data_IF_217013157143
#
_entry.id   IF_217013157143
#
_cell.length_a   1.000
_cell.length_b   1.000
_cell.length_c   1.000
_cell.angle_alpha   90.00
_cell.angle_beta   90.00
_cell.angle_gamma   90.00
#
_symmetry.space_group_name_H-M   'P 1'
#
loop_
_entity.id
_entity.type
_entity.pdbx_description
1 polymer ?
#
# COMPACT_ATOMS: atom_id res chain seq x y z
N UNK A 1 -4.72 13.26 1.76
CA UNK A 1 -4.02 11.82 1.21
C UNK A 1 -3.98 11.83 -0.04
N UNK A 2 -2.96 12.09 -0.64
CA UNK A 2 -2.34 12.63 -1.91
C UNK A 2 -2.56 11.11 -2.95
N UNK A 3 -3.30 11.08 -3.59
CA UNK A 3 -3.60 10.11 -4.26
C UNK A 3 -2.39 9.96 -5.74
N UNK A 4 -1.57 9.12 -5.66
CA UNK A 4 -0.61 9.06 -6.76
C UNK A 4 -1.36 8.75 -8.03
N UNK A 5 -1.69 9.35 -8.98
CA UNK A 5 -2.11 8.76 -9.92
C UNK A 5 -0.89 8.69 -10.77
N UNK A 6 -1.69 7.08 -11.32
CA UNK A 6 -0.78 6.46 -12.65
C UNK A 6 -0.01 5.02 -12.26
N UNK A 7 0.60 4.98 -11.01
CA UNK A 7 1.27 3.80 -10.58
C UNK A 7 -0.12 2.35 -10.49
N UNK A 8 -0.82 3.00 -9.95
CA UNK A 8 -2.23 2.06 -9.24
C UNK A 8 -1.96 1.34 -8.05
N UNK A 9 -0.82 1.34 -7.36
CA UNK A 9 -1.00 1.26 -6.01
C UNK A 9 0.22 2.38 -4.89
N UNK A 10 -0.57 2.16 -3.47
CA UNK A 10 -0.26 3.21 -2.85
C UNK A 10 0.45 2.13 -1.63
N UNK A 11 1.76 2.65 -1.36
CA UNK A 11 2.48 2.43 -0.36
C UNK A 11 2.17 2.46 1.19
N UNK A 12 1.44 1.90 1.96
CA UNK A 12 0.95 2.14 2.86
C UNK A 12 1.52 1.17 4.33
N UNK A 13 1.71 1.34 5.61
CA UNK A 13 2.16 0.72 6.76
C UNK A 13 1.37 -0.09 6.24
N UNK A 14 1.74 -1.56 6.67
CA UNK A 14 1.23 -2.99 7.24
C UNK A 14 1.04 -3.01 8.66
N UNK A 15 0.16 -3.44 8.95
CA UNK A 15 0.02 -3.58 10.41
C UNK A 15 0.62 -5.37 10.70
N UNK A 16 0.90 -5.79 10.05
CA UNK A 16 1.53 -7.16 10.15
C UNK A 16 2.78 -7.03 10.51
N UNK A 17 3.33 -5.72 10.06
CA UNK A 17 5.04 -5.39 9.90
C UNK A 17 5.29 -4.63 10.92
N UNK A 18 4.12 -3.91 11.70
CA UNK A 18 4.29 -3.44 13.28
C UNK A 18 4.18 -4.03 14.10
N UNK A 19 3.41 -5.04 14.12
CA UNK A 19 2.95 -6.15 15.24
C UNK A 19 3.44 -7.78 14.26
N UNK A 20 4.87 -8.14 14.27
CA UNK A 20 5.63 -9.29 13.50
C UNK A 20 5.18 -10.18 14.38
N UNK A 21 4.81 -9.94 15.45
CA UNK A 21 4.81 -11.24 16.81
C UNK A 21 4.05 -11.03 17.48
N UNK A 22 3.00 -11.85 17.67
CA UNK A 22 2.00 -11.43 18.67
C UNK A 22 2.54 -12.14 20.10
N UNK A 23 3.07 -13.31 20.26
CA UNK A 23 3.87 -13.66 21.87
C UNK A 23 4.64 -12.79 22.41
N UNK A 24 4.98 -11.23 22.03
CA UNK A 24 5.63 -10.41 22.46
C UNK A 24 4.54 -9.43 22.92
N UNK A 25 5.38 -8.79 24.05
CA UNK A 25 4.57 -7.94 25.20
C UNK A 25 4.53 -6.88 23.44
N UNK A 26 3.38 -5.70 24.32
CA UNK A 26 3.49 -4.45 23.60
C UNK A 26 5.10 -3.53 23.10
N UNK A 27 5.82 -3.60 24.79
CA UNK A 27 7.10 -2.92 24.33
C UNK A 27 8.37 -3.47 24.06
N UNK A 28 8.05 -4.74 23.80
CA UNK A 28 9.01 -5.81 22.37
C UNK A 28 8.41 -5.29 21.23
N UNK A 29 7.40 -6.03 21.02
CA UNK A 29 6.51 -6.51 20.04
C UNK A 29 6.08 -5.22 18.62
N UNK A 30 5.53 -3.99 19.01
CA UNK A 30 5.52 -2.82 18.38
C UNK A 30 6.61 -2.39 17.71
N UNK A 31 6.94 -2.53 16.70
CA UNK A 31 8.17 -1.68 16.07
C UNK A 31 8.08 -0.63 15.28
N UNK A 32 8.65 -0.10 15.00
CA UNK A 32 8.97 1.39 14.35
C UNK A 32 8.17 2.41 15.06
N UNK A 33 7.59 2.01 16.50
CA UNK A 33 6.99 3.12 17.69
C UNK A 33 8.11 2.97 18.91
N UNK A 34 9.29 3.39 18.77
CA UNK A 34 9.91 3.00 20.09
C UNK A 34 10.36 1.95 20.57
N UNK A 35 10.24 0.62 20.11
CA UNK A 35 10.03 -1.18 20.51
C UNK A 35 11.92 -0.99 21.39
N UNK A 36 12.74 -0.34 20.51
CA UNK A 36 14.34 -0.45 21.40
C UNK A 36 14.52 0.46 22.34
N UNK A 37 13.33 1.64 22.76
CA UNK A 37 13.47 2.05 24.08
C UNK A 37 12.40 2.41 25.21
N UNK A 38 11.49 1.73 24.22
CA UNK A 38 9.98 1.52 25.50
C UNK A 38 10.60 0.67 26.66
N UNK A 39 11.34 -0.25 26.63
CA UNK A 39 11.88 -1.11 28.10
C UNK A 39 12.90 0.34 28.94
N UNK A 40 13.50 1.29 28.50
CA UNK A 40 13.92 1.78 29.35
C UNK A 40 12.61 2.51 30.03
N UNK A 41 12.97 3.09 30.76
CA UNK A 41 12.15 4.22 31.55
C UNK A 41 12.44 5.70 30.95
N UNK A 42 11.23 6.67 31.51
CA UNK A 42 10.74 7.77 30.85
C UNK A 42 10.93 7.85 28.93
N UNK A 43 10.09 6.94 28.81
CA UNK A 43 10.12 7.30 27.04
C UNK A 43 8.36 7.79 26.75
N UNK A 44 9.03 8.51 25.59
CA UNK A 44 7.29 9.23 25.45
C UNK A 44 6.53 8.24 24.39
N UNK A 45 7.18 6.61 24.12
CA UNK A 45 6.22 5.51 23.43
C UNK A 45 6.06 5.05 24.49
N UNK A 46 6.31 4.67 26.14
CA UNK A 46 6.20 3.80 26.69
C UNK A 46 5.11 4.55 27.51
N UNK A 47 5.03 5.80 27.73
CA UNK A 47 3.95 6.82 28.63
C UNK A 47 3.20 6.44 27.33
N UNK A 48 2.65 7.03 25.85
CA UNK A 48 1.47 7.05 24.93
C UNK A 48 0.68 5.17 25.85
N UNK A 49 1.85 4.09 25.40
CA UNK A 49 0.63 2.90 25.66
C UNK A 49 0.34 2.71 26.86
N UNK A 50 0.94 3.65 27.96
CA UNK A 50 0.62 3.34 29.54
C UNK A 50 -0.31 4.15 30.04
N UNK A 51 -0.49 5.40 29.77
CA UNK A 51 -1.72 5.92 29.34
C UNK A 51 -3.11 5.53 28.69
N UNK A 52 -2.76 5.09 27.40
CA UNK A 52 -3.96 4.25 26.95
C UNK A 52 -4.53 3.02 27.53
N UNK A 53 -3.39 2.54 27.94
CA UNK A 53 -3.74 0.97 28.63
C UNK A 53 -4.56 1.43 29.86
N UNK A 54 -4.55 2.54 30.63
CA UNK A 54 -5.39 3.00 32.05
C UNK A 54 -6.36 3.56 31.51
N UNK A 55 -6.70 4.39 30.54
CA UNK A 55 -7.82 5.00 30.26
C UNK A 55 -8.68 3.30 29.92
N UNK A 56 -8.42 2.46 29.48
CA UNK A 56 -9.24 1.75 28.81
C UNK A 56 -9.11 0.33 29.77
N UNK A 57 -8.51 0.69 31.05
CA UNK A 57 -8.73 -0.15 32.09
C UNK A 57 -7.82 -1.56 31.90
N UNK A 58 -7.02 -1.69 30.99
CA UNK A 58 -6.25 -2.67 30.12
C UNK A 58 -4.78 -3.04 31.19
N UNK A 59 -4.53 -4.15 31.02
CA UNK A 59 -3.19 -4.64 31.63
C UNK A 59 -2.77 -5.07 30.67
N UNK A 60 -1.57 -4.24 30.90
CA UNK A 60 -0.96 -4.34 29.44
C UNK A 60 0.78 -5.42 29.74
N UNK A 61 1.52 -4.65 31.24
CA UNK A 61 2.82 -4.75 31.60
C UNK A 61 3.11 -6.25 32.00
N UNK A 62 3.64 -7.20 31.24
CA UNK A 62 3.88 -8.65 30.90
C UNK A 62 2.89 -9.44 30.41
N UNK A 63 1.75 -8.82 29.57
CA UNK A 63 0.69 -9.50 28.91
C UNK A 63 1.11 -9.32 27.27
N UNK A 64 1.41 -10.89 27.00
CA UNK A 64 1.41 -10.74 25.64
C UNK A 64 0.28 -10.34 24.54
N UNK A 65 0.52 -9.81 23.22
CA UNK A 65 -0.01 -9.25 22.29
C UNK A 65 -1.73 -9.84 21.95
N UNK A 66 -1.52 -11.26 21.76
CA UNK A 66 -1.98 -12.17 21.46
C UNK A 66 -3.46 -12.21 22.54
N UNK A 67 -3.00 -11.86 24.06
CA UNK A 67 -3.63 -11.78 25.48
C UNK A 67 -4.86 -10.70 25.33
N UNK A 68 -4.40 -9.30 24.84
CA UNK A 68 -4.83 -8.70 24.48
C UNK A 68 -6.68 -8.71 23.91
N UNK A 69 -7.30 -6.96 24.57
CA UNK A 69 -8.44 -7.28 23.87
C UNK A 69 -8.47 -7.11 22.69
N UNK A 70 -8.85 -6.93 21.38
CA UNK A 70 -8.30 -6.84 19.67
C UNK A 70 -9.18 -5.78 19.72
N UNK A 71 -9.62 -4.98 19.95
CA UNK A 71 -10.45 -3.42 20.14
C UNK A 71 -9.55 -2.39 20.75
N UNK A 72 -8.70 -2.98 21.75
CA UNK A 72 -7.35 -1.96 22.53
C UNK A 72 -6.30 -2.26 21.24
N UNK A 73 -6.06 -3.26 21.04
CA UNK A 73 -4.80 -3.45 20.25
C UNK A 73 -5.17 -2.50 18.54
N UNK A 74 -6.81 -2.38 18.13
CA UNK A 74 -6.74 -1.47 17.19
C UNK A 74 -6.43 -0.35 17.64
N UNK A 75 -6.71 0.54 18.49
CA UNK A 75 -6.65 1.55 19.10
C UNK A 75 -5.21 2.01 19.49
N UNK A 76 -4.85 1.10 19.73
CA UNK A 76 -3.27 1.79 19.32
C UNK A 76 -2.37 1.60 18.46
N UNK A 77 -3.27 0.75 17.35
CA UNK A 77 -2.45 0.67 15.56
C UNK A 77 -3.18 1.66 14.90
N UNK A 78 -4.67 2.73 15.07
CA UNK A 78 -5.27 3.03 14.39
C UNK A 78 -5.85 4.60 14.66
N UNK A 79 -5.24 4.39 16.22
CA UNK A 79 -5.89 5.50 17.08
C UNK A 79 -7.18 5.44 18.03
N UNK A 80 -7.55 6.24 18.39
CA UNK A 80 -8.78 6.21 19.47
C UNK A 80 -9.45 7.38 18.65
N UNK A 81 -9.34 8.13 17.15
CA UNK A 81 -10.42 8.83 16.72
C UNK A 81 -10.45 10.40 17.52
N UNK A 82 -11.94 10.68 17.92
CA UNK A 82 -11.96 11.76 18.42
C UNK A 82 -11.94 11.42 20.13
N UNK A 83 -12.14 10.33 20.66
CA UNK A 83 -12.14 10.28 22.23
C UNK A 83 -10.74 10.34 22.87
N UNK A 84 -10.89 11.45 23.80
CA UNK A 84 -9.55 12.42 24.58
C UNK A 84 -9.21 11.62 25.29
N UNK A 85 -7.72 11.12 25.70
CA UNK A 85 -7.01 10.71 26.62
C UNK A 85 -6.18 11.52 27.51
N UNK A 86 -6.12 11.26 28.21
CA UNK A 86 -5.20 11.93 29.32
C UNK A 86 -4.00 11.60 29.28
N UNK A 87 -3.47 12.32 28.90
CA UNK A 87 -1.10 11.45 28.65
C UNK A 87 -0.62 12.27 29.79
N UNK A 88 0.10 11.81 30.73
CA UNK A 88 1.06 12.40 31.70
C UNK A 88 2.89 11.78 31.61
N UNK A 89 3.41 12.41 31.24
CA UNK A 89 4.86 12.69 30.74
C UNK A 89 5.40 12.65 32.17
N UNK A 90 5.88 12.09 32.64
CA UNK A 90 7.26 12.72 33.69
C UNK A 90 8.75 12.25 33.35
N UNK A 91 9.60 12.95 33.70
CA UNK A 91 10.88 13.11 33.22
C UNK A 91 11.65 13.58 34.66
N UNK A 92 13.13 13.25 34.68
CA UNK A 92 13.80 14.70 35.54
C UNK A 92 13.54 15.83 35.74
N UNK A 93 12.81 16.54 34.54
CA UNK A 93 12.05 17.87 34.33
C UNK A 93 11.31 18.20 35.34
N UNK A 94 10.41 17.22 35.66
CA UNK A 94 9.31 17.71 35.95
C UNK A 94 8.09 16.62 35.77
N UNK A 95 6.73 17.00 35.43
CA UNK A 95 5.59 16.15 35.33
C UNK A 95 4.85 17.12 34.04
N UNK A 96 4.49 16.49 32.66
CA UNK A 96 3.49 17.51 31.97
C UNK A 96 2.18 16.59 31.55
N UNK A 97 0.90 16.88 31.41
CA UNK A 97 -0.39 16.50 31.65
C UNK A 97 -0.36 17.21 30.37
N UNK A 98 -1.66 16.52 29.64
CA UNK A 98 -1.72 17.23 28.57
C UNK A 98 -3.27 15.97 27.93
N UNK A 99 -3.67 16.63 27.26
CA UNK A 99 -5.57 16.08 26.71
C UNK A 99 -5.44 16.39 25.31
N UNK A 100 -5.25 15.03 24.85
CA UNK A 100 -5.40 14.96 23.28
C UNK A 100 -5.98 13.62 22.15
N UNK A 101 -6.87 13.22 21.53
CA UNK A 101 -7.02 11.78 20.80
C UNK A 101 -5.62 11.31 20.30
N UNK A 102 -4.98 9.94 20.64
CA UNK A 102 -4.38 9.61 20.26
C UNK A 102 -4.21 8.87 18.46
N UNK A 103 -3.40 9.52 17.89
CA UNK A 103 -3.12 9.08 16.28
C UNK A 103 -3.34 8.10 16.08
N UNK A 104 -2.48 6.91 16.65
CA UNK A 104 -2.17 5.72 16.09
C UNK A 104 -0.43 5.96 16.07
N UNK A 105 -0.52 4.32 15.96
CA UNK A 105 0.97 4.47 15.22
C UNK A 105 0.98 4.09 14.01
N UNK A 106 -0.23 3.86 12.84
CA UNK A 106 0.10 3.54 11.74
C UNK A 106 -0.36 5.02 11.01
N UNK A 107 -0.92 5.68 11.28
CA UNK A 107 -1.22 7.41 11.27
C UNK A 107 0.12 8.36 11.50
N UNK A 108 0.94 7.69 12.70
CA UNK A 108 1.92 8.33 13.14
C UNK A 108 3.13 8.55 12.09
N UNK A 109 3.47 7.18 11.97
CA UNK A 109 4.57 6.01 11.03
C UNK A 109 4.40 7.50 9.46
N UNK A 110 3.06 6.76 8.69
CA UNK A 110 2.80 7.56 7.33
C UNK A 110 2.93 8.71 7.40
N UNK A 111 2.32 9.65 8.76
CA UNK A 111 2.48 11.03 8.57
C UNK A 111 4.14 11.38 8.68
N UNK A 112 4.96 10.87 9.32
CA UNK A 112 6.56 11.07 9.81
C UNK A 112 6.97 10.56 8.35
N UNK A 113 6.50 9.78 7.61
CA UNK A 113 7.15 9.22 6.00
C UNK A 113 6.90 10.37 5.18
N UNK A 114 5.39 11.09 5.00
CA UNK A 114 5.43 11.66 4.29
C UNK A 114 5.86 13.44 4.60
N UNK A 115 5.89 13.57 5.88
CA UNK A 115 6.88 14.98 6.35
C UNK A 115 8.24 15.24 6.41
N UNK A 116 8.80 13.69 6.01
CA UNK A 116 10.32 13.57 6.52
C UNK A 116 11.14 14.22 5.55
N UNK A 117 12.29 15.05 5.24
CA UNK A 117 13.18 15.26 4.68
C UNK A 117 14.22 14.43 4.48
N UNK A 118 14.50 13.23 5.49
CA UNK A 118 15.22 12.63 5.28
C UNK A 118 15.06 11.25 4.59
N UNK A 119 15.83 11.34 3.68
CA UNK A 119 16.05 9.81 2.90
C UNK A 119 15.93 8.59 3.62
N UNK A 120 17.24 8.87 4.88
CA UNK A 120 17.51 7.37 5.40
C UNK A 120 16.26 7.40 5.99
N UNK A 121 15.46 8.19 6.79
CA UNK A 121 13.93 8.16 7.92
C UNK A 121 13.36 7.07 6.55
N UNK A 122 12.94 8.18 5.34
CA UNK A 122 11.83 7.74 4.62
C UNK A 122 11.95 6.21 4.31
N UNK A 123 13.18 5.37 3.88
CA UNK A 123 13.64 4.39 3.75
C UNK A 123 13.48 3.57 5.29
N UNK A 124 13.57 4.07 5.63
CA UNK A 124 13.28 3.34 7.48
C UNK A 124 11.87 2.94 7.32
N UNK A 125 11.03 3.71 7.36
CA UNK A 125 9.57 3.85 7.36
C UNK A 125 8.86 2.76 6.60
N UNK A 126 9.68 2.72 5.05
CA UNK A 126 9.30 2.06 3.60
C UNK A 126 9.05 0.53 4.10
N UNK A 127 10.18 -0.10 5.25
CA UNK A 127 10.58 -1.29 5.20
C UNK A 127 9.64 -1.29 6.34
N UNK A 128 8.48 -0.80 6.30
CA UNK A 128 7.03 -1.16 7.20
C UNK A 128 5.82 -1.03 6.52
N UNK A 129 6.02 -1.03 4.91
CA UNK A 129 4.97 -0.68 4.42
C UNK A 129 5.04 -1.51 3.58
N UNK A 130 3.38 -2.16 2.81
CA UNK A 130 3.60 -3.07 1.69
C UNK A 130 2.72 -2.25 0.44
N UNK A 131 2.87 -2.80 -0.96
CA UNK A 131 1.94 -2.25 -2.08
C UNK A 131 0.39 -2.62 -1.64
N UNK A 132 0.04 -1.61 -1.94
CA UNK A 132 -1.98 -2.03 -1.85
C UNK A 132 -2.68 -1.58 -2.95
N UNK A 133 -3.09 -2.53 -3.73
CA UNK A 133 -4.34 -1.61 -4.65
C UNK A 133 -4.34 -0.35 -4.09
N UNK A 134 -4.56 0.66 -4.67
CA UNK A 134 -5.30 1.64 -5.07
C UNK A 134 -6.92 1.72 -4.77
N UNK A 135 -7.32 2.06 -3.61
CA UNK A 135 -8.98 2.16 -3.78
C UNK A 135 -9.24 2.77 -4.66
N UNK A 136 -9.11 4.00 -5.05
CA UNK A 136 -9.66 4.47 -6.26
C UNK A 136 -9.62 3.65 -7.65
N UNK A 137 -8.74 3.74 -8.22
CA UNK A 137 -8.59 3.02 -9.29
C UNK A 137 -8.42 1.16 -9.31
N UNK A 138 -8.24 0.80 -8.18
CA UNK A 138 -8.08 -0.90 -8.27
C UNK A 138 -7.04 -1.20 -8.86
N UNK A 139 -5.96 -0.70 -8.77
CA UNK A 139 -4.87 -1.30 -9.59
C UNK A 139 -5.15 -0.78 -11.28
N UNK A 140 -6.69 -0.83 -11.77
CA UNK A 140 -6.59 0.00 -13.30
C UNK A 140 -5.72 1.24 -13.80
N UNK A 141 -5.26 1.93 -13.03
CA UNK A 141 -4.06 3.28 -13.45
C UNK A 141 -5.33 4.20 -13.92
N UNK A 142 -6.36 3.92 -13.91
CA UNK A 142 -7.01 5.03 -15.00
C UNK A 142 -8.70 5.51 -14.32
N UNK A 143 -9.38 6.34 -14.62
CA UNK A 143 -10.12 7.10 -14.18
C UNK A 143 -11.51 6.15 -14.34
N UNK A 144 -12.64 6.39 -13.76
CA UNK A 144 -13.24 4.92 -14.13
C UNK A 144 -14.78 5.61 -15.10
N UNK A 145 -14.05 7.13 -15.68
CA UNK A 145 -15.02 7.57 -16.42
C UNK A 145 -14.21 6.68 -18.07
N UNK A 146 -13.11 7.10 -18.30
CA UNK A 146 -12.49 6.27 -19.28
C UNK A 146 -11.87 4.69 -19.12
N UNK A 147 -12.49 3.99 -18.05
CA UNK A 147 -13.01 2.51 -18.05
C UNK A 147 -14.61 1.91 -19.04
N UNK A 148 -15.28 3.37 -19.10
CA UNK A 148 -16.36 3.19 -19.66
C UNK A 148 -16.20 3.25 -21.23
N UNK A 149 -14.95 3.45 -21.80
CA UNK A 149 -15.04 3.75 -23.35
C UNK A 149 -14.69 2.57 -23.67
N UNK A 150 -15.15 2.04 -24.40
CA UNK A 150 -15.44 0.39 -25.39
C UNK A 150 -15.18 0.98 -26.82
N UNK A 151 -13.78 -0.24 -27.24
CA UNK A 151 -14.03 -0.13 -28.91
C UNK A 151 -13.89 -1.70 -29.28
N UNK A 152 -15.14 -1.91 -30.08
CA UNK A 152 -16.06 -3.68 -29.84
C UNK A 152 -16.24 -3.55 -28.68
N UNK A 153 -16.15 -4.83 -27.74
CA UNK A 153 -16.56 -5.02 -26.42
C UNK A 153 -15.53 -5.21 -25.47
N UNK A 154 -14.36 -4.46 -26.15
CA UNK A 154 -13.12 -4.15 -24.45
C UNK A 154 -12.72 -2.83 -24.64
N UNK A 155 -12.73 -2.41 -23.40
CA UNK A 155 -12.20 -1.46 -22.89
C UNK A 155 -10.26 -1.22 -22.71
N UNK A 156 -9.90 -0.05 -22.92
CA UNK A 156 -8.13 -0.15 -22.52
C UNK A 156 -7.68 -0.89 -21.72
N UNK A 157 -8.44 -0.81 -20.31
CA UNK A 157 -7.85 -1.58 -19.32
C UNK A 157 -7.75 -3.35 -19.57
N UNK A 158 -8.74 -3.87 -20.16
CA UNK A 158 -8.68 -4.78 -20.63
C UNK A 158 -7.77 -5.35 -21.67
N UNK A 159 -7.75 -4.81 -22.89
CA UNK A 159 -6.92 -4.73 -23.83
C UNK A 159 -5.61 -4.98 -23.22
N UNK A 160 -5.18 -3.76 -22.29
CA UNK A 160 -3.89 -3.90 -22.05
C UNK A 160 -3.44 -5.29 -20.71
N UNK A 161 -4.20 -5.41 -19.92
CA UNK A 161 -4.00 -7.02 -19.77
C UNK A 161 -3.92 -8.08 -20.34
N UNK A 162 -4.56 -8.39 -21.75
CA UNK A 162 -4.25 -9.39 -22.75
C UNK A 162 -2.85 -10.01 -22.85
N UNK A 163 -2.53 -10.48 -23.14
CA UNK A 163 -1.19 -11.01 -23.81
C UNK A 163 -0.98 -9.82 -25.39
N UNK A 164 -0.13 -9.97 -25.96
CA UNK A 164 0.57 -9.29 -26.77
C UNK A 164 -0.23 -10.41 -28.54
N UNK A 165 -0.19 -11.54 -27.95
CA UNK A 165 -0.50 -12.29 -29.01
C UNK A 165 -2.46 -12.13 -29.36
N UNK A 166 -3.03 -12.07 -28.11
CA UNK A 166 -4.26 -12.05 -28.07
C UNK A 166 -4.73 -10.65 -28.30
N UNK A 167 -3.82 -9.62 -28.07
CA UNK A 167 -4.10 -8.23 -28.46
C UNK A 167 -3.84 -8.18 -29.73
N UNK A 168 -3.13 -8.72 -30.20
CA UNK A 168 -3.26 -8.53 -31.97
C UNK A 168 -3.88 -9.75 -32.49
N UNK A 169 -4.29 -10.46 -32.42
CA UNK A 169 -5.58 -11.47 -32.73
C UNK A 169 -6.82 -10.71 -32.74
N UNK A 170 -7.12 -9.73 -31.32
CA UNK A 170 -8.58 -9.38 -30.92
C UNK A 170 -8.49 -8.07 -32.32
N UNK A 171 -7.73 -7.42 -32.17
CA UNK A 171 -7.35 -5.80 -33.35
C UNK A 171 -7.51 -6.70 -34.88
N UNK A 172 -7.10 -7.56 -35.38
CA UNK A 172 -7.46 -8.10 -36.35
C UNK A 172 -8.83 -8.78 -36.48
N UNK A 173 -9.87 -8.98 -35.53
CA UNK A 173 -10.87 -9.54 -35.86
C UNK A 173 -11.64 -8.82 -35.50
N UNK A 174 -11.19 -7.38 -34.93
CA UNK A 174 -12.63 -6.10 -34.62
C UNK A 174 -13.09 -5.99 -35.74
N UNK A 175 -14.64 -5.97 -35.41
CA UNK A 175 -15.80 -5.60 -35.99
C UNK A 175 -16.23 -4.03 -36.45
N UNK A 176 -15.99 -3.05 -37.83
CA UNK A 176 -15.80 -1.75 -37.39
C UNK A 176 -16.67 -1.28 -38.50
N UNK A 177 -17.14 -0.22 -37.94
CA UNK A 177 -18.00 -0.02 -39.49
C UNK A 177 -17.58 0.94 -40.24
N UNK A 178 -17.98 1.14 -41.68
CA UNK A 178 -17.23 1.71 -42.62
C UNK A 178 -16.62 3.33 -42.33
N UNK A 179 -17.14 4.07 -41.49
CA UNK A 179 -16.56 5.34 -40.71
C UNK A 179 -15.58 5.18 -39.66
N UNK A 180 -15.86 3.68 -38.76
CA UNK A 180 -14.66 3.79 -37.86
C UNK A 180 -13.23 2.94 -38.36
N UNK A 181 -13.79 2.65 -39.65
CA UNK A 181 -12.26 1.37 -40.56
C UNK A 181 -11.50 2.95 -40.94
N UNK A 182 -12.15 3.52 -41.84
CA UNK A 182 -11.44 5.08 -42.01
C UNK A 182 -10.84 5.76 -40.92
N UNK A 183 -11.82 6.45 -40.11
CA UNK A 183 -11.02 6.83 -38.67
C UNK A 183 -9.47 5.95 -38.16
N UNK A 184 -9.12 4.83 -38.32
CA UNK A 184 -8.75 3.88 -37.59
C UNK A 184 -7.47 3.29 -38.34
N UNK A 185 -7.50 3.62 -39.31
CA UNK A 185 -6.74 3.14 -40.39
C UNK A 185 -5.41 2.98 -40.29
N UNK A 186 -4.95 4.29 -40.03
CA UNK A 186 -3.07 4.48 -39.94
C UNK A 186 -3.19 4.06 -38.37
N UNK A 187 -4.07 4.23 -37.36
CA UNK A 187 -3.31 3.56 -35.84
C UNK A 187 -3.91 2.11 -35.78
N UNK A 188 -4.92 1.29 -36.46
CA UNK A 188 -4.40 0.11 -36.82
C UNK A 188 -3.67 -0.32 -37.36
N UNK A 189 -2.99 0.09 -38.38
CA UNK A 189 -1.60 -0.19 -39.02
C UNK A 189 -0.10 0.01 -38.35
N UNK A 190 -0.31 0.89 -37.61
CA UNK A 190 0.71 1.63 -36.70
C UNK A 190 0.68 0.40 -35.22
N UNK A 191 -0.42 -0.12 -34.62
CA UNK A 191 -0.80 -0.82 -33.67
C UNK A 191 -0.16 -2.38 -34.15
N UNK A 192 -0.31 -2.86 -35.04
CA UNK A 192 -0.55 -4.12 -35.84
C UNK A 192 1.49 -4.25 -36.25
N UNK A 193 1.72 -2.82 -36.45
CA UNK A 193 3.51 -3.21 -37.06
C UNK A 193 3.85 -3.52 -35.07
N UNK A 194 3.89 -2.81 -34.40
CA UNK A 194 4.53 -2.50 -33.58
C UNK A 194 4.37 -3.89 -32.72
N UNK A 195 3.00 -4.48 -32.85
CA UNK A 195 2.46 -5.72 -32.02
C UNK A 195 3.05 -6.84 -32.25
N UNK A 196 3.44 -6.92 -34.00
CA UNK A 196 4.17 -8.04 -34.60
C UNK A 196 5.55 -8.09 -34.38
N UNK A 197 6.09 -6.76 -34.24
CA UNK A 197 7.66 -7.05 -34.24
C UNK A 197 7.90 -7.19 -32.25
N UNK A 198 6.81 -7.02 -31.25
CA UNK A 198 6.92 -7.44 -30.60
C UNK A 198 7.06 -8.99 -30.05
N UNK A 199 6.37 -9.71 -31.10
CA UNK A 199 6.23 -10.82 -30.78
C UNK A 199 7.22 -11.69 -31.49
N UNK A 200 8.17 -10.97 -32.50
CA UNK A 200 9.08 -11.51 -33.33
C UNK A 200 9.82 -11.16 -32.33
N UNK A 201 10.44 -10.50 -31.55
CA UNK A 201 11.48 -10.64 -30.18
C UNK A 201 11.30 -11.39 -28.94
N UNK A 202 10.25 -12.36 -29.25
CA UNK A 202 9.70 -13.11 -28.62
C UNK A 202 8.76 -13.00 -27.43
N UNK A 203 8.35 -11.94 -27.01
CA UNK A 203 7.91 -11.23 -26.33
C UNK A 203 5.70 -11.49 -26.06
N UNK A 204 5.62 -12.80 -26.34
CA UNK A 204 4.40 -13.92 -26.39
C UNK A 204 3.04 -13.46 -25.60
N UNK A 205 3.88 -13.57 -24.48
CA UNK A 205 3.21 -13.66 -23.07
C UNK A 205 3.57 -12.49 -22.06
N UNK A 206 4.27 -11.35 -22.32
CA UNK A 206 4.47 -10.29 -21.72
C UNK A 206 2.76 -9.32 -22.12
N UNK A 207 2.19 -9.21 -20.31
CA UNK A 207 1.08 -8.27 -20.82
C UNK A 207 1.49 -6.83 -20.76
N UNK A 208 1.05 -6.05 -21.21
CA UNK A 208 1.40 -4.78 -21.37
C UNK A 208 0.88 -3.65 -20.10
N UNK A 209 0.01 -4.72 -19.39
CA UNK A 209 0.19 -3.70 -17.78
C UNK A 209 1.01 -4.44 -16.91
N UNK A 210 2.41 -3.46 -16.41
CA UNK A 210 2.70 -3.58 -15.33
C UNK A 210 2.36 -4.01 -14.44
N UNK A 211 1.54 -4.57 -13.75
CA UNK A 211 1.55 -4.51 -12.12
C UNK A 211 3.30 -5.29 -11.44
N UNK A 212 3.99 -4.29 -10.36
CA UNK A 212 5.38 -4.73 -10.32
C UNK A 212 5.72 -5.43 -10.10
N UNK A 213 6.98 -5.85 -10.23
CA UNK A 213 8.11 -6.60 -10.21
C UNK A 213 7.95 -7.64 -11.48
N UNK A 214 8.56 -7.52 -12.54
CA UNK A 214 8.80 -8.79 -13.65
C UNK A 214 9.61 -9.36 -12.90
N UNK A 215 9.31 -10.58 -12.46
CA UNK A 215 9.88 -11.44 -12.43
C UNK A 215 9.93 -12.80 -13.72
N UNK A 216 11.40 -12.30 -14.66
CA UNK A 216 11.47 -12.59 -15.82
C UNK A 216 11.42 -14.31 -15.67
N UNK A 217 10.04 -15.13 -15.73
CA UNK A 217 11.26 -16.81 -15.86
C UNK A 217 11.51 -16.76 -17.02
N UNK A 218 12.58 -16.66 -17.44
CA UNK A 218 13.29 -17.46 -18.49
C UNK A 218 12.26 -18.80 -18.18
N UNK A 219 11.44 -19.43 -19.07
CA UNK A 219 11.50 -20.99 -19.47
C UNK A 219 13.15 -21.47 -20.24
N UNK A 220 13.77 -21.65 -19.55
CA UNK A 220 14.56 -22.50 -20.97
C UNK A 220 14.05 -24.22 -21.45
N UNK A 221 14.04 -23.81 -22.13
CA UNK A 221 13.62 -25.13 -23.40
C UNK A 221 15.03 -25.76 -23.14
N UNK A 222 14.41 -27.06 -22.47
CA UNK A 222 15.13 -28.35 -22.39
C UNK A 222 15.14 -28.91 -23.92
N UNK A 223 15.84 -29.14 -24.65
CA UNK A 223 16.21 -29.94 -25.62
C UNK A 223 16.12 -31.19 -24.63
#
# INVERSE_FOLDING_TARGET
MKVVFGIGHLLKIDPEMIIPDKEKTLYDGVKAFGASTMMKNDTVAKMYFECIAKHYNVKIKGVKIKNLPEDFVNKILYGTGTEIIEFEYSNSRGTRKFEQPFEGVIPILERRHNETKSEGARRFYEMYMRQMPCHVCEGKRLKKEVLNIFVGDKNIYELTTMSIENTLKYIKELKLTETEKIISEEILKELNKRLTFLLDVGLRIFKSSKTGRNTIRSEKHKE
#
